data_IF_191128072140
#
_entry.id   IF_191128072140
#
_cell.length_a   1.000
_cell.length_b   1.000
_cell.length_c   1.000
_cell.angle_alpha   90.00
_cell.angle_beta   90.00
_cell.angle_gamma   90.00
#
_symmetry.space_group_name_H-M   'P 1'
#
loop_
_entity.id
_entity.type
_entity.pdbx_description
1 polymer ?
#
# COMPACT_ATOMS: atom_id res chain seq x y z
N UNK A 1 -18.20 -14.27 7.42
CA UNK A 1 -19.23 -12.29 8.33
C UNK A 1 -19.20 -11.93 6.71
N UNK A 2 -20.22 -11.20 6.98
CA UNK A 2 -21.04 -9.82 5.53
C UNK A 2 -19.62 -8.84 5.99
N UNK A 3 -19.16 -8.45 4.92
CA UNK A 3 -18.14 -7.14 4.71
C UNK A 3 -18.54 -6.01 5.83
N UNK A 4 -20.39 -5.67 6.10
CA UNK A 4 -19.55 -4.74 6.95
C UNK A 4 -20.33 -4.99 8.85
N UNK A 5 -19.96 -6.55 8.66
CA UNK A 5 -19.23 -7.29 10.16
C UNK A 5 -17.90 -7.07 10.35
N UNK A 6 -17.67 -7.69 9.38
CA UNK A 6 -15.69 -6.96 9.05
C UNK A 6 -15.29 -5.78 9.39
N UNK A 7 -16.04 -4.74 9.03
CA UNK A 7 -15.65 -3.34 9.16
C UNK A 7 -15.93 -2.99 10.10
N UNK A 8 -17.23 -3.12 11.45
CA UNK A 8 -17.68 -3.49 12.50
C UNK A 8 -16.31 -4.22 13.62
N UNK A 9 -16.25 -5.02 13.35
CA UNK A 9 -15.48 -5.87 14.38
C UNK A 9 -13.74 -5.08 14.50
N UNK A 10 -13.49 -5.18 12.59
CA UNK A 10 -11.84 -4.49 12.74
C UNK A 10 -11.93 -2.98 13.64
N UNK A 11 -10.55 -3.24 14.56
CA UNK A 11 -10.51 -1.96 15.53
C UNK A 11 -8.98 -1.93 15.56
N UNK A 12 -8.69 -0.18 15.47
CA UNK A 12 -6.97 -0.31 16.66
C UNK A 12 -6.69 -1.05 17.42
N UNK A 13 -6.27 -2.04 17.29
CA UNK A 13 -6.28 -2.88 18.64
C UNK A 13 -4.76 -2.46 19.02
N UNK A 14 -4.65 -2.11 20.31
CA UNK A 14 -3.57 -1.68 21.48
C UNK A 14 -3.19 -3.14 22.25
N UNK A 15 -4.06 -3.77 22.27
CA UNK A 15 -3.36 -4.46 23.56
C UNK A 15 -3.34 -6.08 22.99
N UNK A 16 -3.01 -6.94 22.97
CA UNK A 16 -2.99 -8.21 22.27
C UNK A 16 -2.78 -9.27 23.70
N UNK A 17 -3.04 -10.18 23.47
CA UNK A 17 -3.40 -11.79 23.93
C UNK A 17 -2.20 -12.38 23.84
N UNK A 18 -1.24 -12.51 24.93
CA UNK A 18 0.42 -13.28 24.71
C UNK A 18 -0.35 -14.67 24.96
N UNK A 19 -1.18 -15.39 25.84
CA UNK A 19 -1.50 -16.65 25.16
C UNK A 19 -2.35 -17.20 23.61
N UNK A 20 -2.69 -16.41 23.16
CA UNK A 20 -3.32 -16.52 21.69
C UNK A 20 -2.23 -16.47 20.98
N UNK A 21 -1.33 -17.26 20.48
CA UNK A 21 -0.46 -17.30 18.91
C UNK A 21 -1.17 -17.14 17.74
N UNK A 22 -0.67 -16.06 16.64
CA UNK A 22 -1.28 -16.05 15.53
C UNK A 22 -0.56 -17.50 14.04
N UNK A 23 -1.39 -18.03 13.99
CA UNK A 23 -1.11 -18.96 12.99
C UNK A 23 -0.30 -18.05 11.37
N UNK A 24 1.11 -18.18 11.20
CA UNK A 24 1.97 -17.39 10.06
C UNK A 24 1.65 -17.66 9.08
N UNK A 25 0.78 -18.79 8.20
CA UNK A 25 0.62 -18.80 6.89
C UNK A 25 -0.66 -18.42 7.39
N UNK A 26 -1.61 -18.65 8.16
CA UNK A 26 -3.13 -17.45 8.22
C UNK A 26 -3.10 -15.57 7.81
N UNK A 27 -2.19 -15.37 8.50
CA UNK A 27 -1.40 -14.34 7.90
C UNK A 27 -0.88 -13.59 6.78
N UNK A 28 0.38 -14.78 5.98
CA UNK A 28 0.07 -14.74 5.08
C UNK A 28 -0.38 -15.04 3.40
N UNK A 29 -1.56 -15.54 3.81
CA UNK A 29 -2.72 -15.66 3.16
C UNK A 29 -3.64 -14.73 3.55
N UNK A 30 -3.66 -13.78 4.46
CA UNK A 30 -4.28 -12.33 4.05
C UNK A 30 -3.18 -11.19 3.60
N UNK A 31 -2.02 -11.42 3.49
CA UNK A 31 -1.07 -10.76 2.77
C UNK A 31 -1.44 -11.24 0.76
N UNK A 32 -1.42 -12.39 0.87
CA UNK A 32 -1.37 -12.78 -0.50
C UNK A 32 -3.50 -11.96 -0.79
N UNK A 33 -3.94 -11.97 -0.09
CA UNK A 33 -5.48 -11.51 -0.37
C UNK A 33 -5.24 -9.55 -0.69
N UNK A 34 -4.56 -8.97 0.29
CA UNK A 34 -3.89 -8.24 -0.13
C UNK A 34 -3.13 -7.08 -1.86
N UNK A 35 -2.69 -8.75 -2.50
CA UNK A 35 -2.20 -8.31 -3.87
C UNK A 35 -3.72 -7.79 -4.45
N UNK A 36 -4.76 -8.33 -4.34
CA UNK A 36 -6.15 -7.81 -5.52
C UNK A 36 -6.08 -6.62 -4.66
N UNK A 37 -5.50 -5.54 -3.86
CA UNK A 37 -6.09 -4.49 -4.29
C UNK A 37 -5.87 -3.86 -5.12
N UNK A 38 -6.28 -2.52 -5.75
CA UNK A 38 -6.31 -1.82 -6.94
C UNK A 38 -4.87 -1.20 -6.75
N UNK A 39 -3.86 -1.06 -7.66
CA UNK A 39 -2.96 0.45 -8.13
C UNK A 39 -2.77 1.07 -9.04
N UNK A 40 -2.37 2.08 -8.75
CA UNK A 40 -2.20 2.84 -10.21
C UNK A 40 -1.44 2.46 -11.26
N UNK A 41 -2.01 2.29 -12.30
CA UNK A 41 -1.46 1.78 -13.80
C UNK A 41 -1.14 0.22 -13.60
N UNK A 42 -1.56 -0.67 -12.06
CA UNK A 42 -1.27 -1.95 -12.05
C UNK A 42 0.40 -2.15 -11.77
N UNK A 43 0.67 -1.05 -11.00
CA UNK A 43 2.42 -0.89 -11.57
C UNK A 43 2.61 -1.90 -9.68
N UNK A 44 2.29 -2.10 -9.12
CA UNK A 44 1.83 -2.96 -7.75
C UNK A 44 2.84 -2.31 -7.18
N UNK A 45 3.84 -1.02 -6.90
CA UNK A 45 4.54 -0.32 -6.23
C UNK A 45 4.81 -0.95 -5.02
N UNK A 46 4.59 -1.68 -4.12
CA UNK A 46 4.71 -1.77 -2.69
C UNK A 46 5.23 -3.48 -2.10
N UNK A 47 5.77 -3.63 -1.20
CA UNK A 47 6.15 -5.26 -0.60
C UNK A 47 5.47 -5.17 0.82
N UNK A 48 5.50 -6.19 1.29
CA UNK A 48 4.77 -6.79 2.45
C UNK A 48 6.06 -7.29 3.34
N UNK A 49 6.82 -7.08 4.30
CA UNK A 49 7.50 -7.40 5.21
C UNK A 49 6.66 -8.58 6.89
N UNK A 50 6.13 -9.49 6.87
CA UNK A 50 6.05 -10.11 7.44
C UNK A 50 6.90 -10.79 8.63
N UNK A 51 7.02 -10.44 10.18
CA UNK A 51 8.10 -10.49 11.03
C UNK A 51 7.52 -11.57 11.87
N UNK A 52 8.61 -12.50 12.57
CA UNK A 52 8.11 -13.68 13.60
C UNK A 52 8.52 -13.64 13.93
N UNK A 53 10.22 -13.23 14.01
CA UNK A 53 11.13 -13.05 14.53
C UNK A 53 11.51 -12.15 15.98
N UNK A 54 11.29 -12.88 16.81
CA UNK A 54 11.06 -12.24 18.20
C UNK A 54 12.33 -10.92 18.32
N UNK A 55 13.75 -11.48 18.26
CA UNK A 55 14.40 -10.00 18.02
C UNK A 55 14.18 -9.11 17.36
N UNK A 56 14.06 -9.37 15.94
CA UNK A 56 13.49 -8.01 15.21
C UNK A 56 12.29 -7.43 15.60
N UNK A 57 11.09 -8.38 16.05
CA UNK A 57 10.08 -7.72 16.57
C UNK A 57 10.38 -6.49 18.08
N UNK A 58 11.58 -7.04 18.94
CA UNK A 58 11.61 -5.80 19.85
C UNK A 58 12.48 -4.89 18.99
N UNK A 59 13.21 -4.98 18.32
CA UNK A 59 13.77 -3.71 17.39
C UNK A 59 12.94 -2.95 16.85
N UNK A 60 12.21 -3.52 16.24
CA UNK A 60 10.48 -3.34 15.31
C UNK A 60 9.36 -1.96 16.39
N UNK A 61 9.52 -2.89 18.43
CA UNK A 61 8.96 -2.36 18.94
C UNK A 61 9.85 -0.71 19.47
N UNK A 62 10.95 -0.82 19.48
CA UNK A 62 11.74 0.41 20.07
C UNK A 62 11.61 1.07 18.51
N UNK A 63 11.97 1.15 17.27
CA UNK A 63 11.32 1.86 16.15
C UNK A 63 9.75 2.66 16.17
N UNK A 64 9.17 2.32 16.44
CA UNK A 64 7.83 2.48 16.90
C UNK A 64 7.29 2.86 18.71
N UNK A 65 8.47 3.40 18.89
CA UNK A 65 7.84 4.03 20.18
C UNK A 65 8.07 3.34 21.51
N UNK A 66 7.97 1.92 21.28
CA UNK A 66 7.87 1.10 22.44
C UNK A 66 6.31 1.16 23.17
N UNK A 67 5.71 1.22 21.50
CA UNK A 67 4.00 1.55 21.77
C UNK A 67 3.85 -0.05 22.79
N UNK A 68 2.33 0.62 22.92
CA UNK A 68 1.94 -1.05 23.86
C UNK A 68 1.13 -2.05 22.70
N UNK A 69 0.72 -1.85 21.44
CA UNK A 69 0.60 -2.71 20.36
C UNK A 69 1.87 -3.83 19.82
N UNK A 70 3.19 -2.89 19.95
CA UNK A 70 3.96 -3.19 19.23
C UNK A 70 4.74 -4.77 20.15
N UNK A 71 4.77 -3.76 21.42
CA UNK A 71 5.14 -4.88 22.53
C UNK A 71 4.45 -5.92 22.89
N UNK A 72 2.85 -5.88 22.57
CA UNK A 72 2.51 -7.12 22.96
C UNK A 72 1.91 -8.14 22.03
N UNK A 73 2.42 -8.02 20.15
CA UNK A 73 1.86 -8.03 18.90
C UNK A 73 3.02 -9.68 19.34
N UNK A 74 2.30 -10.63 18.42
CA UNK A 74 2.31 -11.42 18.39
C UNK A 74 3.28 -11.90 17.12
N UNK A 75 2.82 -11.32 15.56
CA UNK A 75 3.73 -10.90 14.59
C UNK A 75 3.31 -9.25 14.17
N UNK A 76 4.57 -8.98 13.59
CA UNK A 76 3.99 -7.81 13.11
C UNK A 76 4.27 -7.86 10.93
N UNK A 77 3.95 -6.99 10.74
CA UNK A 77 3.67 -6.66 9.28
C UNK A 77 4.46 -5.22 8.81
N UNK A 78 5.02 -4.92 8.27
CA UNK A 78 5.55 -4.01 7.53
C UNK A 78 5.47 -3.88 5.66
N UNK A 79 4.69 -2.92 5.78
CA UNK A 79 3.96 -2.42 4.24
C UNK A 79 5.09 -1.36 3.72
N UNK A 80 5.74 -1.26 3.14
CA UNK A 80 6.66 -0.64 2.15
C UNK A 80 6.53 -0.34 1.11
N UNK A 81 6.34 1.13 0.26
CA UNK A 81 6.88 1.49 -1.04
C UNK A 81 8.12 1.14 -1.78
N UNK A 82 8.03 0.87 -3.07
CA UNK A 82 9.07 0.64 -3.48
C UNK A 82 8.97 1.32 -5.25
N UNK A 83 8.50 2.65 -5.07
CA UNK A 83 9.04 3.54 -6.32
C UNK A 83 9.84 3.40 -7.32
N UNK A 84 11.18 2.78 -6.83
CA UNK A 84 12.24 2.79 -7.77
C UNK A 84 12.23 1.34 -8.36
N UNK A 85 10.95 0.68 -8.52
CA UNK A 85 11.01 -0.73 -8.90
C UNK A 85 9.72 -0.61 -10.80
N UNK A 86 9.74 0.60 -10.73
CA UNK A 86 8.57 1.20 -11.64
C UNK A 86 8.77 0.64 -13.13
N UNK A 87 10.32 0.66 -13.17
CA UNK A 87 10.36 0.96 -14.63
C UNK A 87 10.02 -0.94 -14.80
N UNK A 88 10.96 -1.93 -13.77
CA UNK A 88 10.42 -3.10 -13.76
C UNK A 88 9.13 -3.66 -14.02
N UNK A 89 8.50 -2.96 -12.98
CA UNK A 89 7.12 -3.33 -12.89
C UNK A 89 5.93 -3.19 -14.33
N UNK A 90 6.27 -2.16 -14.51
CA UNK A 90 5.89 -1.35 -16.02
C UNK A 90 6.26 -2.45 -17.00
N UNK A 91 7.50 -2.76 -17.33
CA UNK A 91 7.95 -3.70 -18.21
C UNK A 91 6.83 -5.34 -18.07
N UNK A 92 6.92 -5.60 -16.53
CA UNK A 92 5.97 -6.53 -16.86
C UNK A 92 4.50 -6.56 -16.79
N UNK A 93 3.70 -5.11 -16.29
CA UNK A 93 2.68 -4.91 -16.87
C UNK A 93 2.17 -5.12 -18.16
N UNK A 94 3.33 -4.49 -19.07
CA UNK A 94 3.46 -4.18 -20.49
C UNK A 94 3.02 -5.83 -21.16
N UNK A 95 4.05 -6.59 -21.03
CA UNK A 95 4.24 -8.04 -21.39
C UNK A 95 2.59 -8.60 -21.45
N UNK A 96 2.11 -8.81 -20.36
CA UNK A 96 0.99 -9.43 -19.72
C UNK A 96 0.15 -8.73 -20.68
N UNK A 97 -0.30 -7.17 -20.79
CA UNK A 97 -1.31 -6.44 -21.65
C UNK A 97 -0.73 -6.46 -22.88
N UNK A 98 0.08 -7.28 -23.46
CA UNK A 98 0.28 -7.52 -25.09
C UNK A 98 -0.64 -9.10 -25.24
N UNK A 99 0.01 -9.69 -23.65
CA UNK A 99 -0.40 -11.23 -24.18
C UNK A 99 -2.52 -11.36 -24.10
N UNK A 100 -2.83 -10.34 -22.88
CA UNK A 100 -3.99 -10.47 -23.09
C UNK A 100 -4.79 -9.95 -24.41
N UNK A 101 -4.14 -8.78 -25.28
CA UNK A 101 -4.70 -7.99 -26.37
C UNK A 101 -4.93 -8.95 -27.37
N UNK A 102 -3.51 -10.33 -27.37
CA UNK A 102 -3.55 -11.25 -28.61
C UNK A 102 -4.69 -12.02 -28.19
N UNK A 103 -5.16 -12.35 -26.89
CA UNK A 103 -5.94 -13.66 -26.88
C UNK A 103 -7.61 -13.21 -27.06
N UNK A 104 -7.62 -11.77 -26.24
CA UNK A 104 -9.08 -11.35 -25.88
C UNK A 104 -9.22 -10.00 -27.26
N UNK A 105 -8.61 -9.48 -27.69
CA UNK A 105 -8.69 -8.62 -29.09
C UNK A 105 -9.26 -9.51 -30.45
N UNK A 106 -9.76 -8.92 -31.06
CA UNK A 106 -9.73 -8.51 -32.60
C UNK A 106 -8.70 -8.63 -33.26
N UNK A 107 -8.32 -9.14 -34.24
CA UNK A 107 -6.93 -8.92 -34.91
C UNK A 107 -6.65 -7.46 -35.47
N UNK A 108 -7.35 -7.20 -36.14
CA UNK A 108 -7.63 -5.68 -36.52
C UNK A 108 -7.23 -4.55 -35.95
N UNK A 109 -7.71 -5.16 -34.60
CA UNK A 109 -7.41 -3.69 -33.43
C UNK A 109 -6.10 -4.15 -32.63
N UNK A 110 -5.80 -5.62 -32.75
CA UNK A 110 -4.81 -5.60 -31.98
C UNK A 110 -3.49 -4.93 -32.14
N UNK A 111 -2.62 -4.18 -33.15
CA UNK A 111 -1.69 -3.31 -33.61
C UNK A 111 -1.75 -2.06 -32.88
N UNK A 112 -3.04 -1.42 -32.85
CA UNK A 112 -3.12 -0.17 -32.33
C UNK A 112 -3.32 -0.15 -31.03
N UNK A 113 -4.03 -1.05 -30.79
CA UNK A 113 -4.34 -1.49 -29.04
C UNK A 113 -2.77 -1.89 -28.54
N UNK A 114 -1.84 -2.67 -28.80
CA UNK A 114 -0.33 -2.51 -28.43
C UNK A 114 0.21 -1.28 -28.67
N UNK A 115 0.13 -0.96 -29.67
CA UNK A 115 0.96 0.44 -29.85
C UNK A 115 0.84 1.47 -28.90
N UNK A 116 -0.13 1.53 -28.28
CA UNK A 116 -0.87 2.74 -27.40
C UNK A 116 -0.89 1.90 -25.97
N UNK A 117 -0.84 0.28 -25.64
CA UNK A 117 -0.10 -0.18 -24.48
C UNK A 117 1.67 -0.15 -24.02
N UNK A 118 2.57 0.15 -25.18
CA UNK A 118 3.40 0.28 -25.76
C UNK A 118 3.87 2.06 -25.05
N UNK A 119 3.20 2.88 -25.79
CA UNK A 119 3.16 4.01 -25.49
C UNK A 119 2.92 4.30 -23.92
N UNK A 120 2.17 3.94 -23.34
CA UNK A 120 1.90 4.22 -21.96
C UNK A 120 2.89 3.73 -21.19
N UNK A 121 3.26 2.19 -21.00
CA UNK A 121 4.06 1.60 -20.21
C UNK A 121 5.67 1.64 -20.26
N UNK A 122 6.02 1.71 -21.20
CA UNK A 122 7.29 1.95 -21.80
C UNK A 122 7.88 3.56 -21.83
N UNK A 123 7.29 4.46 -22.16
CA UNK A 123 7.46 5.39 -22.14
C UNK A 123 6.50 6.83 -21.41
N UNK A 124 5.49 6.37 -21.16
CA UNK A 124 4.33 7.95 -20.33
C UNK A 124 4.82 7.51 -18.81
N UNK A 125 4.79 5.77 -18.38
CA UNK A 125 5.01 5.59 -16.98
C UNK A 125 6.64 6.21 -16.68
N UNK A 126 7.62 5.48 -17.14
CA UNK A 126 9.19 5.72 -16.73
C UNK A 126 9.14 7.45 -16.70
N UNK A 127 8.60 8.39 -17.41
CA UNK A 127 8.68 9.63 -17.69
C UNK A 127 8.21 10.16 -16.67
N UNK A 128 6.99 9.56 -16.16
CA UNK A 128 5.93 10.42 -14.85
C UNK A 128 6.31 9.85 -13.88
N UNK A 129 7.13 8.44 -13.29
CA UNK A 129 7.41 8.26 -12.10
C UNK A 129 9.17 7.98 -12.14
N UNK A 130 10.07 8.50 -13.24
CA UNK A 130 10.99 9.04 -12.69
C UNK A 130 11.54 10.15 -11.57
N UNK A 131 12.58 9.65 -11.17
CA UNK A 131 13.26 10.97 -9.88
C UNK A 131 14.62 11.36 -10.28
N UNK A 132 14.94 12.67 -10.10
CA UNK A 132 15.97 13.20 -10.65
C UNK A 132 16.06 14.92 -9.55
N UNK A 133 16.16 14.68 -7.99
CA UNK A 133 15.78 15.96 -7.33
C UNK A 133 14.75 17.02 -7.11
N UNK A 134 14.12 16.47 -7.80
CA UNK A 134 12.79 17.95 -7.75
C UNK A 134 12.82 18.38 -9.05
N UNK A 135 14.01 18.25 -9.88
CA UNK A 135 13.77 18.74 -11.40
C UNK A 135 12.89 18.70 -12.51
N UNK A 136 12.74 17.10 -12.23
CA UNK A 136 11.61 16.58 -13.18
C UNK A 136 10.79 16.30 -13.04
N UNK A 137 10.03 16.91 -11.55
CA UNK A 137 8.74 17.45 -11.29
C UNK A 137 8.30 18.59 -11.23
N UNK A 138 9.35 19.18 -11.46
CA UNK A 138 9.39 20.48 -12.34
C UNK A 138 8.92 21.03 -13.47
N UNK A 139 9.90 19.91 -14.39
CA UNK A 139 9.77 19.96 -16.11
C UNK A 139 8.35 19.36 -16.26
N UNK A 140 7.61 18.53 -15.61
CA UNK A 140 6.49 17.91 -15.49
C UNK A 140 5.33 18.80 -15.39
N UNK A 141 5.32 19.81 -14.16
CA UNK A 141 4.59 20.39 -13.96
C UNK A 141 3.97 21.51 -14.75
N UNK A 142 5.13 22.48 -15.11
CA UNK A 142 5.41 23.16 -16.46
C UNK A 142 4.69 22.85 -17.84
N UNK A 143 5.30 21.33 -17.79
CA UNK A 143 4.55 20.88 -18.94
C UNK A 143 3.14 20.78 -19.31
N UNK A 144 2.83 19.84 -17.81
CA UNK A 144 1.32 19.68 -17.53
C UNK A 144 0.44 21.38 -17.80
N UNK A 145 0.98 22.48 -17.30
CA UNK A 145 0.15 23.63 -17.20
C UNK A 145 0.05 24.07 -18.42
N UNK A 146 1.07 23.82 -18.96
CA UNK A 146 0.83 24.56 -20.61
C UNK A 146 0.04 23.61 -21.59
N UNK A 147 0.09 22.58 -21.65
CA UNK A 147 -1.14 21.52 -22.31
C UNK A 147 -2.59 21.68 -21.58
N UNK A 148 -2.62 22.41 -20.30
CA UNK A 148 -3.74 22.47 -19.28
C UNK A 148 -4.40 23.97 -19.67
N UNK A 149 -3.51 24.57 -20.85
CA UNK A 149 -4.46 25.83 -21.09
C UNK A 149 -5.36 25.23 -22.78
N UNK A 150 -4.90 24.27 -23.43
CA UNK A 150 -5.95 23.43 -24.09
C UNK A 150 -6.67 22.73 -24.46
N UNK A 151 -6.22 21.58 -22.82
CA UNK A 151 -6.90 20.23 -23.14
C UNK A 151 -7.02 19.94 -21.29
N UNK A 152 -7.66 19.36 -20.52
CA UNK A 152 -7.88 18.71 -20.08
C UNK A 152 -6.86 17.90 -19.59
N UNK A 153 -5.89 17.56 -18.25
CA UNK A 153 -4.69 17.19 -18.23
C UNK A 153 -4.47 16.55 -16.66
N UNK A 154 -3.60 15.82 -16.23
CA UNK A 154 -3.28 15.44 -15.01
C UNK A 154 -2.52 16.80 -14.46
N UNK A 155 -2.77 17.08 -13.67
CA UNK A 155 -1.38 18.59 -13.18
C UNK A 155 -0.74 17.89 -12.04
N UNK A 156 -1.33 16.88 -11.47
CA UNK A 156 -0.08 16.06 -10.15
C UNK A 156 0.86 14.99 -10.60
N UNK A 157 2.02 16.10 -11.42
CA UNK A 157 2.71 15.14 -11.66
C UNK A 157 4.19 15.38 -10.92
N UNK A 158 4.33 16.49 -9.75
CA UNK A 158 5.69 16.21 -9.23
C UNK A 158 6.15 15.24 -8.93
N UNK A 159 7.68 15.11 -8.41
CA UNK A 159 8.33 13.89 -7.57
C UNK A 159 7.44 13.44 -6.29
N UNK A 160 6.73 15.02 -5.77
CA UNK A 160 5.92 14.52 -4.49
C UNK A 160 4.37 14.12 -5.04
N UNK A 161 3.69 14.03 -5.93
CA UNK A 161 2.75 13.48 -6.62
C UNK A 161 2.74 12.24 -6.27
N UNK A 162 3.73 11.95 -7.49
CA UNK A 162 4.30 10.49 -7.70
C UNK A 162 3.90 9.46 -6.39
N UNK A 163 4.92 10.01 -5.62
CA UNK A 163 5.22 9.71 -3.93
C UNK A 163 3.87 8.91 -3.53
N UNK A 164 2.73 10.37 -3.75
CA UNK A 164 2.14 10.49 -3.17
C UNK A 164 0.60 9.06 -3.27
N UNK A 165 1.06 9.32 -4.95
CA UNK A 165 -0.11 8.34 -5.62
C UNK A 165 0.40 6.58 -5.26
N UNK A 166 1.83 6.40 -4.86
CA UNK A 166 2.46 5.21 -4.91
C UNK A 166 2.12 4.61 -3.08
N UNK A 167 2.00 5.86 -2.39
CA UNK A 167 1.43 5.72 -0.92
C UNK A 167 -0.29 5.14 -1.17
N UNK A 168 -0.66 6.08 -1.64
CA UNK A 168 -2.57 5.45 -1.74
C UNK A 168 -2.31 4.03 -2.11
N UNK A 169 -1.65 3.50 -3.30
CA UNK A 169 -1.99 2.34 -3.30
C UNK A 169 -1.80 1.43 -2.56
N UNK A 170 -0.82 1.43 -1.91
CA UNK A 170 0.37 0.89 -0.91
C UNK A 170 -1.24 0.79 0.29
N UNK A 171 -1.59 1.99 0.68
CA UNK A 171 -2.62 2.11 1.80
C UNK A 171 -3.90 1.33 1.60
N UNK A 172 -4.29 0.82 -0.19
CA UNK A 172 -5.59 0.38 -0.16
C UNK A 172 -4.63 -0.91 0.30
N UNK A 173 -3.60 -1.95 0.15
CA UNK A 173 -3.43 -2.94 -0.05
C UNK A 173 -3.39 -3.16 1.65
N UNK A 174 -2.84 -2.71 2.55
CA UNK A 174 -2.97 -2.26 3.39
C UNK A 174 -4.62 -2.43 4.02
N UNK A 175 -5.55 -1.71 3.79
CA UNK A 175 -6.61 -1.84 4.08
C UNK A 175 -6.80 -3.26 3.64
N UNK A 176 -7.11 -3.82 2.81
CA UNK A 176 -7.13 -4.84 2.27
C UNK A 176 -6.65 -6.13 2.90
N UNK A 177 -5.38 -5.84 3.54
CA UNK A 177 -4.69 -6.68 4.86
C UNK A 177 -5.65 -6.64 6.04
N UNK A 178 -5.87 -5.63 6.33
CA UNK A 178 -6.09 -5.32 7.72
C UNK A 178 -8.01 -5.97 7.65
N UNK A 179 -8.82 -5.79 6.52
CA UNK A 179 -10.40 -6.53 6.36
C UNK A 179 -9.86 -8.35 6.79
N UNK A 180 -9.02 -8.83 5.15
CA UNK A 180 -8.55 -10.34 5.79
C UNK A 180 -8.59 -10.86 6.87
N UNK A 181 -7.37 -10.13 7.82
CA UNK A 181 -7.28 -10.39 9.21
C UNK A 181 -8.51 -10.47 10.09
N UNK A 182 -9.56 -9.40 10.20
CA UNK A 182 -10.39 -9.27 10.64
C UNK A 182 -11.82 -10.43 10.56
N UNK A 183 -11.13 -10.90 9.25
CA UNK A 183 -12.26 -12.14 9.00
C UNK A 183 -11.60 -13.52 8.89
N UNK A 184 -10.33 -13.45 9.15
CA UNK A 184 -9.93 -14.05 9.83
C UNK A 184 -10.19 -14.46 11.40
N UNK A 185 -10.47 -13.73 12.05
CA UNK A 185 -10.78 -13.38 13.52
C UNK A 185 -9.09 -13.00 14.05
N UNK A 186 -8.77 -12.79 13.21
CA UNK A 186 -7.04 -11.54 13.72
C UNK A 186 -7.30 -10.26 14.29
N UNK A 187 -6.76 -9.51 14.74
CA UNK A 187 -6.46 -8.27 15.33
C UNK A 187 -5.04 -7.35 14.75
N UNK A 188 -5.45 -6.05 14.04
CA UNK A 188 -4.54 -5.52 13.63
C UNK A 188 -4.24 -4.02 14.27
N UNK A 189 -3.32 -3.05 14.62
CA UNK A 189 -2.85 -2.12 14.63
C UNK A 189 -2.20 -1.23 13.42
N UNK A 190 -2.88 -0.41 13.04
CA UNK A 190 -2.09 0.55 11.81
C UNK A 190 -1.20 1.22 12.60
N UNK A 191 -0.09 1.80 12.19
CA UNK A 191 0.50 2.56 13.33
C UNK A 191 1.44 3.46 12.41
N UNK A 192 1.54 4.72 12.20
CA UNK A 192 2.38 5.66 11.25
C UNK A 192 3.24 6.66 12.44
N UNK A 193 3.20 6.43 13.22
CA UNK A 193 4.14 6.81 14.52
C UNK A 193 5.60 5.62 14.43
N UNK A 194 6.57 6.22 13.84
CA UNK A 194 7.79 5.50 13.96
C UNK A 194 8.76 5.97 13.34
N UNK A 195 10.17 6.04 13.65
CA UNK A 195 11.37 5.94 13.34
C UNK A 195 11.48 5.00 12.09
N UNK A 196 11.49 5.63 10.96
CA UNK A 196 11.73 4.91 9.21
C UNK A 196 13.07 4.42 9.15
N UNK A 197 14.01 5.05 9.77
CA UNK A 197 15.46 4.89 9.75
C UNK A 197 16.08 3.60 11.00
N UNK A 198 15.16 3.59 11.97
CA UNK A 198 15.36 2.18 12.66
C UNK A 198 14.24 1.20 12.19
N UNK A 199 13.63 1.37 11.78
CA UNK A 199 12.42 0.21 11.29
C UNK A 199 13.17 -0.42 9.59
N UNK A 200 13.90 0.49 8.88
CA UNK A 200 14.67 0.29 7.61
C UNK A 200 15.92 -0.80 7.98
N UNK A 201 16.59 -0.29 9.21
CA UNK A 201 17.64 -0.96 9.73
C UNK A 201 17.20 -2.20 10.08
N UNK A 202 15.76 -2.35 11.27
CA UNK A 202 15.64 -3.75 11.67
C UNK A 202 15.41 -5.01 10.21
N UNK A 203 14.70 -4.31 9.37
CA UNK A 203 14.42 -5.10 8.45
C UNK A 203 15.60 -5.44 7.16
N UNK A 204 16.92 -4.59 7.42
CA UNK A 204 17.82 -4.62 6.08
C UNK A 204 16.88 -3.76 4.84
N UNK A 205 16.40 -3.01 4.90
CA UNK A 205 15.61 -2.30 3.69
C UNK A 205 16.20 -1.47 3.00
N UNK A 206 15.85 -2.09 1.71
CA UNK A 206 16.80 -1.09 0.43
C UNK A 206 16.69 0.53 0.80
N UNK A 207 17.23 1.59 0.68
CA UNK A 207 17.86 2.66 0.92
C UNK A 207 16.06 3.90 0.62
N UNK A 208 16.25 3.38 -1.05
CA UNK A 208 14.95 3.98 -1.79
C UNK A 208 13.28 3.30 -1.70
N UNK A 209 13.65 2.32 -0.80
CA UNK A 209 12.20 2.36 -0.21
C UNK A 209 11.88 3.13 0.99
N UNK A 210 10.58 3.34 1.06
CA UNK A 210 9.60 3.92 2.37
C UNK A 210 8.83 3.58 2.75
N UNK A 211 8.95 3.65 4.20
CA UNK A 211 7.44 2.74 5.39
C UNK A 211 6.19 3.18 4.88
N UNK A 212 5.25 2.65 4.56
CA UNK A 212 3.69 3.04 4.30
C UNK A 212 2.97 2.90 5.60
N UNK A 213 3.22 1.35 6.22
CA UNK A 213 2.10 1.42 7.57
C UNK A 213 3.13 0.20 8.22
N UNK A 214 3.40 0.54 9.77
CA UNK A 214 4.12 -0.75 10.56
C UNK A 214 2.40 -1.55 10.97
N UNK A 215 1.95 -2.76 11.21
CA UNK A 215 0.83 -3.42 11.59
C UNK A 215 1.20 -4.50 12.66
N UNK A 216 0.89 -4.02 13.93
CA UNK A 216 0.85 -5.43 15.19
C UNK A 216 -0.28 -6.53 14.76
N UNK A 217 0.02 -7.30 14.86
CA UNK A 217 -1.01 -8.10 14.75
C UNK A 217 -0.80 -8.91 16.02
N UNK A 218 -2.18 -9.43 16.11
CA UNK A 218 -2.62 -10.43 17.74
C UNK A 218 -3.60 -10.33 17.43
N UNK A 219 -4.32 -11.65 18.66
CA UNK A 219 -5.84 -11.14 18.99
C UNK A 219 -6.17 -10.56 20.29
N UNK A 220 -7.38 -9.70 20.68
CA UNK A 220 -7.16 -8.43 21.71
C UNK A 220 -7.99 -9.02 22.45
N UNK A 221 -6.95 -8.90 23.65
CA UNK A 221 -7.79 -8.53 25.27
C UNK A 221 -8.84 -7.81 25.07
N UNK A 222 -9.17 -8.12 26.64
CA UNK A 222 -10.80 -7.36 26.39
C UNK A 222 -10.56 -5.97 26.65
N UNK A 223 -9.36 -5.68 27.10
CA UNK A 223 -9.07 -3.75 27.57
C UNK A 223 -8.15 -3.56 25.78
N UNK A 224 -8.61 -3.92 24.77
CA UNK A 224 -7.37 -3.98 23.67
C UNK A 224 -7.55 -3.18 23.06
N UNK A 225 -8.87 -2.51 22.82
CA UNK A 225 -9.80 -1.56 21.96
C UNK A 225 -9.98 -0.23 22.99
N UNK A 226 -9.61 1.00 22.55
CA UNK A 226 -9.61 1.82 23.45
C UNK A 226 -10.98 2.50 23.45
N UNK A 227 -12.16 3.04 24.33
CA UNK A 227 -13.26 3.71 24.22
C UNK A 227 -14.17 2.90 23.04
N UNK A 228 -15.55 3.48 22.53
CA UNK A 228 -16.14 3.29 21.47
C UNK A 228 -15.74 3.72 20.15
N UNK A 229 -16.16 3.47 19.19
CA UNK A 229 -16.13 3.83 17.37
C UNK A 229 -16.95 5.14 17.50
N UNK A 230 -16.12 6.36 17.60
CA UNK A 230 -16.54 7.91 17.46
C UNK A 230 -16.44 7.94 15.76
N UNK A 231 -16.99 8.75 15.13
CA UNK A 231 -17.28 9.36 13.71
C UNK A 231 -18.05 10.40 14.01
N UNK A 232 -17.42 10.97 12.66
CA UNK A 232 -18.54 12.48 12.28
C UNK A 232 -19.59 12.30 11.91
N UNK A 233 -20.71 12.92 11.88
CA UNK A 233 -21.72 12.76 11.13
C UNK A 233 -21.53 12.50 9.60
N UNK A 234 -22.37 11.67 9.09
CA UNK A 234 -21.72 11.13 8.01
C UNK A 234 -22.17 12.31 6.77
N UNK A 235 -23.43 13.43 7.36
CA UNK A 235 -23.83 14.30 6.17
C UNK A 235 -22.35 15.35 6.27
N UNK A 236 -21.03 15.56 7.26
CA UNK A 236 -20.53 16.12 6.98
C UNK A 236 -19.29 15.59 5.93
N UNK A 237 -19.54 14.36 5.91
CA UNK A 237 -18.55 13.83 4.47
C UNK A 237 -19.51 13.28 3.11
N UNK A 238 -20.67 13.46 3.26
CA UNK A 238 -21.20 12.98 2.13
C UNK A 238 -22.02 14.58 1.23
N UNK A 239 -21.64 14.45 -0.27
CA UNK A 239 -22.26 15.51 -0.86
C UNK A 239 -22.97 15.05 -2.02
N UNK A 240 -23.71 14.54 -2.04
CA UNK A 240 -24.97 14.65 -3.36
C UNK A 240 -25.48 15.54 -4.14
N UNK A 241 -24.43 15.80 -5.63
CA UNK A 241 -24.51 16.96 -6.10
C UNK A 241 -25.32 16.33 -7.72
#
# INVERSE_FOLDING_TARGET
MSLREILNNRRAVRHFDPAKPLDAEVVKDCIEQATLAPTSSNLQLWEAYHVTDKKVMEQLSKACLDQLSTRSAQQIVVFVTRQSLYKQHAKAVLAEGIEEIKRNSPAEKQEKRIKKQTLYHAKLIPFIYSRGFGLWGLVRKVLAQGVGLFRPITRQVSESDMRVVVHKSCGLAVQTFMLAMSEAGYDTCPLEGFDSLLVKKALYLPHDCEINMVLPCGIRLPDGVRGERFRLPFEEQYHRI
#
